data_IF_740491026890
#
_entry.id   IF_740491026890
#
_cell.length_a   1.000
_cell.length_b   1.000
_cell.length_c   1.000
_cell.angle_alpha   90.00
_cell.angle_beta   90.00
_cell.angle_gamma   90.00
#
_symmetry.space_group_name_H-M   'P 1'
#
loop_
_entity.id
_entity.type
_entity.pdbx_description
1 polymer ?
#
# COMPACT_ATOMS: atom_id res chain seq x y z
N UNK A 1 -10.86 -24.62 -8.29
CA UNK A 1 -10.05 -23.28 -8.12
C UNK A 1 -10.99 -22.00 -8.16
N UNK A 2 -10.42 -21.11 -7.03
CA UNK A 2 -10.71 -19.86 -6.68
C UNK A 2 -9.74 -18.82 -6.61
N UNK A 3 -9.81 -18.18 -7.51
CA UNK A 3 -8.73 -17.09 -8.06
C UNK A 3 -9.04 -15.89 -7.30
N UNK A 4 -9.63 -15.65 -6.03
CA UNK A 4 -9.28 -14.43 -5.52
C UNK A 4 -8.83 -13.17 -6.02
N UNK A 5 -8.89 -12.12 -6.83
CA UNK A 5 -8.53 -11.08 -6.61
C UNK A 5 -9.09 -10.13 -6.04
N UNK A 6 -7.78 -9.69 -5.62
CA UNK A 6 -8.04 -8.09 -4.42
C UNK A 6 -7.17 -6.85 -4.76
N UNK A 7 -7.98 -6.07 -5.03
CA UNK A 7 -7.53 -4.64 -5.55
C UNK A 7 -7.40 -3.52 -5.15
N UNK A 8 -6.40 -3.15 -4.23
CA UNK A 8 -6.79 -1.63 -3.53
C UNK A 8 -5.38 -0.84 -5.00
N UNK A 9 -7.11 -0.11 -5.47
CA UNK A 9 -6.95 1.29 -6.74
C UNK A 9 -6.76 2.06 -5.69
N UNK A 10 -6.78 3.49 -6.12
CA UNK A 10 -6.74 4.66 -5.68
C UNK A 10 -8.19 5.11 -6.24
N UNK A 11 -9.45 5.25 -5.44
CA UNK A 11 -10.17 4.81 -5.92
C UNK A 11 -10.54 6.70 -6.96
N UNK A 12 -10.78 6.21 -8.32
CA UNK A 12 -11.07 6.89 -9.28
C UNK A 12 -12.34 6.26 -10.23
N UNK A 13 -13.59 6.85 -9.94
CA UNK A 13 -14.83 6.84 -10.55
C UNK A 13 -14.55 7.24 -11.90
N UNK A 14 -15.72 6.75 -12.70
CA UNK A 14 -15.63 7.42 -14.31
C UNK A 14 -16.46 7.03 -15.03
N UNK A 15 -18.14 7.91 -15.44
CA UNK A 15 -18.54 7.68 -16.99
C UNK A 15 -18.25 7.94 -17.57
N UNK A 16 -18.96 7.62 -19.25
CA UNK A 16 -18.56 7.33 -19.99
C UNK A 16 -18.38 8.74 -20.96
N UNK A 17 -17.72 8.88 -21.85
CA UNK A 17 -17.46 10.12 -23.48
C UNK A 17 -15.96 8.94 -24.20
N UNK A 18 -15.98 9.20 -25.69
CA UNK A 18 -15.94 8.59 -26.60
C UNK A 18 -14.44 9.48 -27.02
N UNK A 19 -13.41 9.18 -26.26
CA UNK A 19 -11.83 9.11 -27.52
C UNK A 19 -11.28 7.76 -26.75
N UNK A 20 -10.66 7.27 -28.52
CA UNK A 20 -9.36 6.30 -28.27
C UNK A 20 -7.89 6.51 -27.90
N UNK A 21 -7.62 6.24 -26.75
CA UNK A 21 -6.55 6.05 -26.19
C UNK A 21 -6.46 4.83 -25.76
N UNK A 22 -4.87 4.20 -25.75
CA UNK A 22 -5.29 3.04 -24.56
C UNK A 22 -5.27 3.08 -22.93
N UNK A 23 -5.26 1.90 -22.55
CA UNK A 23 -6.27 2.47 -20.94
C UNK A 23 -4.92 2.40 -20.38
N UNK A 24 -5.06 3.27 -19.20
CA UNK A 24 -3.94 3.31 -17.99
C UNK A 24 -4.29 1.72 -17.45
N UNK A 25 -3.10 1.11 -16.69
CA UNK A 25 -2.52 -0.21 -16.06
C UNK A 25 -2.41 0.88 -14.49
N UNK A 26 -3.79 0.77 -13.82
CA UNK A 26 -3.60 0.57 -12.32
C UNK A 26 -4.37 -0.39 -11.92
N UNK A 27 -3.72 -1.52 -11.28
CA UNK A 27 -4.71 -2.68 -10.89
C UNK A 27 -3.69 -3.54 -10.15
N UNK A 28 -3.90 -3.36 -8.75
CA UNK A 28 -2.87 -4.15 -7.68
C UNK A 28 -3.79 -5.38 -7.67
N UNK A 29 -2.59 -6.41 -8.12
CA UNK A 29 -2.84 -7.63 -8.39
C UNK A 29 -2.77 -8.90 -7.14
N UNK A 30 -3.92 -9.44 -6.65
CA UNK A 30 -3.75 -10.53 -5.50
C UNK A 30 -4.26 -11.59 -6.35
N UNK A 31 -3.91 -12.82 -6.21
CA UNK A 31 -3.85 -13.79 -7.00
C UNK A 31 -3.78 -15.26 -5.82
N UNK A 32 -4.54 -16.08 -5.30
CA UNK A 32 -4.49 -17.37 -4.46
C UNK A 32 -4.50 -18.54 -5.39
N UNK A 33 -3.52 -19.27 -5.91
CA UNK A 33 -2.96 -20.69 -6.65
C UNK A 33 -2.25 -21.79 -6.20
N UNK A 34 -2.63 -22.78 -6.74
CA UNK A 34 -1.79 -24.16 -6.53
C UNK A 34 -1.03 -24.23 -7.71
N UNK A 35 -0.01 -25.38 -7.67
CA UNK A 35 0.81 -25.27 -8.81
C UNK A 35 1.89 -26.66 -8.97
N UNK A 36 2.06 -26.91 -9.82
CA UNK A 36 3.65 -28.09 -10.47
C UNK A 36 4.38 -27.47 -11.03
N UNK A 37 5.20 -28.15 -11.50
CA UNK A 37 6.98 -27.89 -11.72
C UNK A 37 7.63 -28.00 -12.86
N UNK A 38 9.05 -27.74 -13.07
CA UNK A 38 9.59 -27.62 -14.55
C UNK A 38 11.25 -27.14 -14.23
N UNK A 39 12.23 -27.46 -14.78
CA UNK A 39 13.75 -27.02 -14.59
C UNK A 39 14.23 -26.48 -16.31
N UNK A 40 15.50 -26.09 -15.92
CA UNK A 40 16.47 -25.34 -15.53
C UNK A 40 17.48 -24.97 -16.18
N UNK A 41 18.94 -24.09 -15.89
CA UNK A 41 19.73 -24.17 -16.17
C UNK A 41 20.49 -22.67 -16.40
N UNK A 42 22.03 -22.71 -16.47
CA UNK A 42 22.90 -21.36 -16.02
C UNK A 42 24.27 -21.83 -16.13
N UNK A 43 25.44 -20.92 -16.51
CA UNK A 43 25.88 -19.58 -16.51
C UNK A 43 25.60 -18.97 -17.85
N UNK A 44 27.15 -17.89 -17.54
CA UNK A 44 27.77 -17.29 -16.99
C UNK A 44 28.75 -15.71 -17.75
N UNK A 45 28.86 -14.57 -16.81
CA UNK A 45 29.89 -13.58 -17.31
C UNK A 45 30.85 -13.63 -16.67
N UNK A 46 32.67 -12.86 -17.38
CA UNK A 46 33.41 -12.62 -16.94
C UNK A 46 33.33 -10.93 -16.29
N UNK A 47 35.14 -10.26 -16.33
CA UNK A 47 34.57 -9.42 -15.16
C UNK A 47 35.58 -8.15 -16.21
N UNK A 48 35.44 -7.09 -15.17
CA UNK A 48 36.02 -5.43 -15.30
C UNK A 48 36.81 -4.82 -16.73
N UNK A 49 36.25 -3.05 -15.94
CA UNK A 49 37.06 -2.25 -16.25
C UNK A 49 36.68 -1.51 -17.89
N UNK A 50 35.39 -1.00 -17.37
CA UNK A 50 35.23 -0.09 -18.74
C UNK A 50 34.20 1.32 -18.38
N UNK A 51 34.15 1.90 -17.04
CA UNK A 51 33.45 2.39 -16.24
C UNK A 51 32.91 4.08 -16.96
N UNK A 52 33.70 4.70 -17.71
CA UNK A 52 33.51 5.88 -18.28
C UNK A 52 33.35 5.63 -20.22
N UNK A 53 33.42 4.53 -19.99
CA UNK A 53 32.79 4.48 -21.78
C UNK A 53 31.34 3.80 -22.06
N UNK A 54 31.24 2.79 -20.79
CA UNK A 54 29.96 2.11 -20.52
C UNK A 54 28.65 3.39 -20.23
N UNK A 55 29.25 4.81 -19.48
CA UNK A 55 28.17 5.84 -19.52
C UNK A 55 27.75 6.02 -20.45
N UNK A 56 28.50 6.72 -21.64
CA UNK A 56 28.54 7.61 -22.98
C UNK A 56 27.62 6.38 -24.11
N UNK A 57 27.94 5.22 -24.14
CA UNK A 57 27.27 4.11 -24.72
C UNK A 57 25.77 4.18 -24.48
N UNK A 58 25.84 3.89 -23.09
CA UNK A 58 24.82 3.75 -22.69
C UNK A 58 23.85 5.04 -22.34
N UNK A 59 24.16 6.39 -22.43
CA UNK A 59 23.70 7.55 -22.98
C UNK A 59 23.03 7.74 -23.92
N UNK A 60 23.76 7.15 -25.24
CA UNK A 60 23.05 7.53 -26.30
C UNK A 60 22.29 5.90 -26.98
N UNK A 61 22.75 5.05 -26.00
CA UNK A 61 21.20 3.88 -26.30
C UNK A 61 20.34 4.19 -26.09
N UNK A 62 19.90 4.76 -24.41
CA UNK A 62 18.47 5.47 -24.09
C UNK A 62 18.17 6.54 -25.24
N UNK A 63 18.72 7.09 -25.55
CA UNK A 63 18.37 8.43 -27.02
C UNK A 63 18.07 7.49 -28.04
N UNK A 64 18.41 6.20 -28.55
CA UNK A 64 17.91 5.17 -29.87
C UNK A 64 16.68 4.78 -28.77
N UNK A 65 16.58 3.99 -28.00
CA UNK A 65 15.81 3.72 -27.50
C UNK A 65 14.34 3.98 -27.55
N UNK A 66 14.56 5.27 -27.22
CA UNK A 66 13.36 6.11 -27.10
C UNK A 66 12.72 7.31 -28.13
N UNK A 67 13.67 6.55 -29.59
CA UNK A 67 13.17 6.54 -30.94
C UNK A 67 12.93 5.60 -31.43
N UNK A 68 12.87 4.64 -30.82
CA UNK A 68 12.79 3.20 -31.84
C UNK A 68 10.79 2.42 -31.56
N UNK A 69 10.31 2.47 -32.64
CA UNK A 69 9.08 1.40 -33.08
C UNK A 69 9.26 0.04 -32.63
N UNK A 70 9.23 -0.36 -31.23
CA UNK A 70 9.18 -1.85 -31.06
C UNK A 70 7.71 -2.27 -30.22
N UNK A 71 8.33 -3.51 -31.11
CA UNK A 71 7.24 -4.66 -31.59
C UNK A 71 7.12 -4.97 -30.29
N UNK A 72 7.17 -5.01 -29.01
CA UNK A 72 7.19 -6.15 -28.02
C UNK A 72 7.57 -7.44 -28.22
N UNK A 73 8.84 -8.23 -27.98
CA UNK A 73 9.19 -9.55 -28.48
C UNK A 73 9.01 -10.17 -27.08
N UNK A 74 8.50 -11.19 -26.58
CA UNK A 74 8.48 -11.59 -25.19
C UNK A 74 10.16 -12.17 -24.66
N UNK A 75 10.52 -11.58 -23.71
CA UNK A 75 12.00 -12.19 -22.99
C UNK A 75 11.69 -13.09 -22.46
N UNK A 76 12.29 -13.99 -22.76
CA UNK A 76 12.68 -15.75 -21.56
C UNK A 76 12.87 -15.32 -19.98
N UNK A 77 12.12 -15.93 -19.18
CA UNK A 77 11.89 -16.07 -17.72
C UNK A 77 13.47 -16.38 -17.34
N UNK A 78 13.92 -15.30 -16.24
CA UNK A 78 14.67 -15.43 -15.56
C UNK A 78 14.86 -16.64 -14.56
N UNK A 79 16.29 -17.22 -14.22
CA UNK A 79 15.97 -18.21 -13.32
C UNK A 79 15.85 -18.33 -12.29
N UNK A 80 14.96 -18.73 -10.45
CA UNK A 80 14.63 -18.46 -9.98
C UNK A 80 15.96 -19.74 -9.28
N UNK A 81 16.71 -19.08 -8.08
CA UNK A 81 17.20 -19.45 -6.70
C UNK A 81 16.06 -20.67 -6.17
N UNK A 82 16.96 -22.20 -6.89
CA UNK A 82 16.22 -22.74 -6.16
C UNK A 82 16.41 -22.98 -4.31
N UNK A 83 15.71 -22.57 -3.63
CA UNK A 83 15.90 -22.88 -1.94
C UNK A 83 15.31 -25.03 -1.88
N UNK A 84 15.97 -25.43 -1.84
CA UNK A 84 15.58 -27.06 -1.94
C UNK A 84 14.73 -27.34 -0.62
N UNK A 85 13.33 -26.96 -0.72
CA UNK A 85 12.49 -27.53 0.45
C UNK A 85 11.71 -29.03 -0.06
N UNK A 86 11.59 -29.75 0.65
CA UNK A 86 11.30 -30.70 0.45
C UNK A 86 9.38 -31.04 -0.44
N UNK A 87 8.98 -31.35 -1.34
CA UNK A 87 7.99 -31.71 -1.52
C UNK A 87 6.67 -31.50 -0.57
N UNK A 88 6.01 -31.42 -0.84
CA UNK A 88 4.15 -31.76 -0.14
C UNK A 88 3.92 -31.50 1.38
N UNK A 89 4.84 -30.81 1.91
CA UNK A 89 4.73 -30.05 3.31
C UNK A 89 4.25 -29.42 3.48
N UNK A 90 2.82 -28.79 4.29
CA UNK A 90 1.53 -27.94 4.35
C UNK A 90 2.75 -26.58 4.76
N UNK A 91 2.53 -25.66 3.73
CA UNK A 91 3.21 -24.45 4.09
C UNK A 91 2.25 -22.93 3.82
N UNK A 92 2.32 -22.10 4.44
CA UNK A 92 2.27 -20.82 4.15
C UNK A 92 3.02 -19.95 3.60
N UNK A 93 2.88 -19.56 1.94
CA UNK A 93 3.61 -19.10 1.14
C UNK A 93 3.37 -17.37 0.73
N UNK A 94 4.27 -16.35 0.78
CA UNK A 94 3.75 -15.02 0.67
C UNK A 94 5.28 -14.89 -0.81
N UNK A 95 4.69 -14.63 -1.66
CA UNK A 95 4.76 -14.31 -3.36
C UNK A 95 5.23 -12.82 -3.35
N UNK A 96 6.19 -11.63 -2.93
CA UNK A 96 6.54 -10.02 -3.31
C UNK A 96 6.71 -10.07 -4.47
N UNK A 97 5.82 -9.78 -5.58
CA UNK A 97 5.90 -9.84 -6.94
C UNK A 97 7.00 -8.47 -7.30
N UNK A 98 7.10 -7.29 -6.52
CA UNK A 98 7.83 -5.98 -6.78
C UNK A 98 9.15 -6.22 -6.64
N UNK A 99 9.34 -6.33 -5.02
CA UNK A 99 10.64 -6.84 -4.88
C UNK A 99 11.66 -8.13 -5.11
N UNK A 100 10.66 -8.80 -6.31
CA UNK A 100 11.37 -10.08 -6.52
C UNK A 100 11.79 -11.12 -5.17
N UNK A 101 10.94 -11.22 -4.28
CA UNK A 101 11.11 -12.31 -3.49
C UNK A 101 9.75 -13.04 -2.68
N UNK A 102 10.28 -14.26 -2.44
CA UNK A 102 9.10 -15.51 -2.07
C UNK A 102 9.80 -15.82 -0.52
N UNK A 103 8.49 -16.05 0.52
CA UNK A 103 9.27 -16.43 1.83
C UNK A 103 8.05 -17.74 2.02
N UNK A 104 8.12 -18.62 2.81
CA UNK A 104 7.71 -20.18 3.31
C UNK A 104 7.93 -20.54 4.47
N UNK A 105 7.00 -20.58 5.29
CA UNK A 105 6.88 -20.82 6.58
C UNK A 105 5.70 -22.89 7.02
N UNK A 106 6.43 -23.74 7.61
CA UNK A 106 6.01 -24.71 7.29
C UNK A 106 4.67 -24.35 8.44
N UNK A 107 3.40 -24.81 8.03
CA UNK A 107 2.14 -24.90 9.11
C UNK A 107 2.52 -25.24 10.09
N UNK A 108 3.31 -26.91 10.20
CA UNK A 108 4.02 -27.07 11.79
C UNK A 108 4.80 -26.34 12.47
N UNK A 109 5.57 -25.13 11.65
CA UNK A 109 6.08 -24.23 13.00
C UNK A 109 5.25 -23.64 13.12
N UNK A 110 4.74 -22.87 12.21
CA UNK A 110 3.69 -21.88 12.46
C UNK A 110 2.65 -22.30 14.09
N UNK A 111 2.55 -23.16 13.85
CA UNK A 111 1.29 -23.83 14.62
C UNK A 111 2.32 -24.24 15.91
N UNK A 112 3.37 -24.70 15.97
CA UNK A 112 4.37 -24.92 17.22
C UNK A 112 4.50 -23.26 18.14
N UNK A 113 5.16 -22.31 17.15
CA UNK A 113 5.63 -21.51 17.82
C UNK A 113 4.39 -20.30 18.04
N UNK A 114 2.92 -20.42 17.49
CA UNK A 114 1.94 -18.97 17.89
C UNK A 114 0.40 -19.60 18.60
N UNK A 115 0.61 -21.31 18.86
CA UNK A 115 -0.55 -21.41 19.83
C UNK A 115 -0.66 -21.21 21.37
N UNK A 116 0.47 -20.64 21.59
CA UNK A 116 0.41 -19.96 23.25
C UNK A 116 -0.89 -19.21 23.55
N UNK A 117 -1.16 -18.63 22.81
CA UNK A 117 -2.55 -18.15 22.71
C UNK A 117 -3.66 -18.29 21.47
N UNK A 118 -4.99 -18.48 22.30
CA UNK A 118 -6.05 -18.91 21.26
C UNK A 118 -6.60 -18.09 19.80
N UNK A 119 -6.33 -18.56 18.92
CA UNK A 119 -6.28 -17.63 17.86
C UNK A 119 -7.49 -17.00 17.44
N UNK A 120 -7.38 -15.57 17.88
CA UNK A 120 -8.75 -14.67 17.58
C UNK A 120 -9.64 -14.96 16.50
N UNK A 121 -11.01 -15.21 16.57
CA UNK A 121 -11.94 -15.68 15.51
C UNK A 121 -11.69 -14.21 14.14
N UNK A 122 -11.85 -14.87 13.09
CA UNK A 122 -12.01 -13.59 12.34
C UNK A 122 -13.06 -12.79 12.16
N UNK A 123 -14.09 -12.44 13.23
CA UNK A 123 -14.85 -11.96 13.53
C UNK A 123 -14.99 -10.52 14.55
N UNK A 124 -13.40 -11.43 15.37
CA UNK A 124 -12.99 -10.65 16.51
C UNK A 124 -11.39 -10.04 16.11
N UNK A 125 -11.26 -8.56 15.63
CA UNK A 125 -9.77 -8.25 15.48
C UNK A 125 -9.35 -8.12 16.97
N UNK A 126 -8.51 -8.81 17.38
CA UNK A 126 -7.22 -8.54 18.41
C UNK A 126 -5.99 -7.66 18.07
N UNK A 127 -5.28 -6.89 19.12
CA UNK A 127 -4.03 -6.87 19.05
C UNK A 127 -2.74 -7.65 19.14
N UNK A 128 -2.06 -7.77 18.46
CA UNK A 128 -0.80 -8.66 18.67
C UNK A 128 -0.19 -8.38 20.29
N UNK A 129 -0.18 -9.59 21.15
CA UNK A 129 0.47 -9.96 22.24
C UNK A 129 2.27 -9.66 21.61
N UNK A 130 3.02 -8.95 22.97
CA UNK A 130 3.84 -8.33 22.85
C UNK A 130 4.97 -10.39 22.53
N UNK A 131 4.26 -10.85 23.54
CA UNK A 131 4.76 -12.33 23.36
C UNK A 131 4.87 -12.94 21.47
N UNK A 132 3.64 -13.00 21.11
CA UNK A 132 3.15 -13.43 19.79
C UNK A 132 3.84 -12.38 18.73
N UNK A 133 4.53 -11.52 19.32
CA UNK A 133 5.38 -10.38 18.20
C UNK A 133 6.53 -10.50 18.07
N UNK A 134 7.29 -11.30 19.41
CA UNK A 134 8.42 -11.66 19.51
C UNK A 134 8.72 -12.88 18.65
N UNK A 135 7.07 -14.34 19.10
CA UNK A 135 7.51 -15.41 18.02
C UNK A 135 7.55 -15.40 16.71
N UNK A 136 6.88 -13.98 15.85
CA UNK A 136 6.71 -14.05 14.50
C UNK A 136 8.01 -13.39 14.56
N UNK A 137 8.66 -12.43 15.21
CA UNK A 137 10.32 -12.40 14.46
C UNK A 137 11.50 -12.80 14.70
N UNK A 138 11.15 -14.20 15.34
CA UNK A 138 11.85 -15.30 15.38
C UNK A 138 11.69 -16.56 13.68
N UNK A 139 10.56 -16.16 13.71
CA UNK A 139 10.00 -16.88 12.42
C UNK A 139 10.42 -16.36 11.28
N UNK A 140 11.04 -14.32 11.27
CA UNK A 140 11.44 -14.37 10.13
C UNK A 140 12.98 -14.47 10.42
N UNK A 141 13.12 -14.34 11.65
CA UNK A 141 15.09 -14.57 12.19
C UNK A 141 15.37 -16.00 11.25
N UNK A 142 14.26 -16.93 11.31
CA UNK A 142 14.52 -18.14 10.14
C UNK A 142 14.35 -17.93 9.07
N UNK A 143 14.25 -16.32 8.41
CA UNK A 143 14.43 -16.18 6.55
C UNK A 143 15.32 -15.91 6.07
N UNK A 144 15.84 -15.92 4.69
CA UNK A 144 16.63 -14.93 3.89
C UNK A 144 16.69 -13.94 4.05
N UNK A 145 16.23 -12.75 4.60
CA UNK A 145 15.78 -11.24 4.01
C UNK A 145 17.51 -11.14 3.75
N UNK A 146 17.09 -10.67 2.57
CA UNK A 146 18.60 -9.71 2.23
C UNK A 146 18.81 -8.07 3.22
N UNK A 147 20.15 -8.03 3.51
CA UNK A 147 20.81 -6.62 4.21
C UNK A 147 19.35 -5.69 3.50
N UNK A 148 19.82 -4.94 2.45
CA UNK A 148 18.99 -4.27 1.73
C UNK A 148 17.99 -4.25 1.51
N UNK A 149 17.02 -5.32 2.64
CA UNK A 149 15.75 -4.98 2.36
C UNK A 149 15.30 -5.46 3.63
N UNK A 150 15.99 -5.21 4.72
CA UNK A 150 15.55 -4.99 5.86
C UNK A 150 14.53 -4.56 6.34
N UNK A 151 14.40 -3.29 5.65
CA UNK A 151 12.94 -2.48 6.16
C UNK A 151 11.16 -3.64 5.48
N UNK A 152 11.54 -4.61 4.99
CA UNK A 152 9.91 -5.39 5.00
C UNK A 152 10.03 -6.16 6.03
N UNK A 153 11.01 -6.34 7.12
CA UNK A 153 10.58 -7.29 8.20
C UNK A 153 9.07 -7.27 9.36
N UNK A 154 9.03 -5.61 8.85
CA UNK A 154 7.96 -4.99 9.82
C UNK A 154 6.64 -5.46 8.84
N UNK A 155 6.49 -5.69 7.57
CA UNK A 155 5.38 -5.99 7.16
C UNK A 155 4.95 -7.43 6.68
N UNK A 156 6.24 -8.52 6.75
CA UNK A 156 6.28 -9.63 7.15
C UNK A 156 5.96 -10.59 8.08
N UNK A 157 5.91 -9.14 9.78
CA UNK A 157 5.35 -9.47 10.95
C UNK A 157 3.84 -9.18 10.52
N UNK A 158 3.85 -7.93 9.88
CA UNK A 158 1.99 -7.89 10.03
C UNK A 158 1.59 -8.82 8.90
N UNK A 159 1.93 -9.61 7.54
CA UNK A 159 1.73 -10.72 7.34
C UNK A 159 1.58 -11.89 7.89
N UNK A 160 2.20 -12.24 8.85
CA UNK A 160 2.20 -13.73 9.48
C UNK A 160 1.05 -13.48 10.80
N UNK A 161 1.22 -12.18 11.19
CA UNK A 161 0.02 -11.73 12.03
C UNK A 161 -1.42 -12.42 11.16
N UNK A 162 -1.52 -11.25 10.40
CA UNK A 162 -2.97 -11.68 9.96
C UNK A 162 -3.30 -12.66 9.55
N UNK A 163 -2.47 -13.57 8.93
CA UNK A 163 -2.60 -14.80 7.83
C UNK A 163 -3.05 -16.05 9.11
N UNK A 164 -2.05 -15.57 10.00
CA UNK A 164 -2.20 -16.88 11.51
C UNK A 164 -3.31 -16.85 12.44
N UNK A 165 -4.08 -15.21 11.96
CA UNK A 165 -5.16 -14.83 13.13
C UNK A 165 -6.42 -14.90 12.59
N UNK A 166 -6.59 -14.45 10.69
CA UNK A 166 -7.65 -14.79 9.94
C UNK A 166 -7.77 -15.93 9.45
N UNK A 167 -6.80 -16.82 9.08
CA UNK A 167 -6.79 -18.29 8.50
C UNK A 167 -6.46 -19.57 9.61
N UNK A 168 -5.87 -19.18 10.79
CA UNK A 168 -4.81 -20.09 11.31
C UNK A 168 -4.00 -20.30 10.45
N UNK A 169 -3.17 -21.31 11.22
CA UNK A 169 -2.12 -22.22 10.06
C UNK A 169 -2.36 -23.21 8.87
N UNK A 170 -3.46 -22.77 8.29
CA UNK A 170 -3.87 -23.02 6.91
C UNK A 170 -2.75 -22.99 5.83
N UNK A 171 -2.77 -24.24 5.24
CA UNK A 171 -1.54 -23.94 4.43
C UNK A 171 -2.47 -23.21 3.15
N UNK A 172 -1.69 -22.25 2.12
CA UNK A 172 -1.89 -21.75 1.39
C UNK A 172 -0.54 -20.32 0.49
N UNK A 173 -1.11 -20.01 -0.26
CA UNK A 173 0.17 -18.66 -1.20
C UNK A 173 -0.59 -17.63 -1.47
N UNK A 174 -0.06 -16.68 -1.10
CA UNK A 174 -0.29 -15.00 -1.04
C UNK A 174 0.53 -14.53 -1.78
N UNK A 175 0.04 -13.90 -3.12
CA UNK A 175 0.71 -13.53 -4.27
C UNK A 175 0.65 -11.78 -3.91
N UNK A 176 1.32 -11.02 -3.74
CA UNK A 176 1.14 -9.57 -3.66
C UNK A 176 1.83 -8.78 -4.77
N UNK A 177 1.17 -7.63 -5.35
CA UNK A 177 1.52 -6.39 -6.42
C UNK A 177 1.93 -5.17 -6.05
N UNK A 178 2.25 -3.96 -6.36
CA UNK A 178 1.65 -2.76 -6.06
C UNK A 178 2.85 -1.79 -6.34
N UNK A 179 1.50 -0.76 -7.41
CA UNK A 179 2.06 0.31 -7.63
C UNK A 179 2.31 1.77 -7.02
N UNK A 180 1.79 1.66 -5.55
CA UNK A 180 2.17 2.59 -4.69
C UNK A 180 3.97 1.87 -4.47
N UNK A 181 4.82 3.49 -5.22
CA UNK A 181 6.31 3.61 -4.09
C UNK A 181 6.10 3.61 -2.36
N UNK A 182 6.87 2.34 -2.33
CA UNK A 182 7.08 2.19 -0.89
C UNK A 182 7.81 3.19 0.00
N UNK A 183 7.50 3.61 1.03
CA UNK A 183 8.50 4.42 1.95
C UNK A 183 7.93 6.18 1.83
N UNK A 184 7.07 6.32 0.56
CA UNK A 184 7.14 7.85 0.10
C UNK A 184 6.13 8.53 0.80
N UNK A 185 5.38 7.88 1.91
CA UNK A 185 4.25 8.59 2.84
C UNK A 185 2.99 8.24 2.24
N UNK A 186 2.71 8.08 0.89
CA UNK A 186 1.69 7.93 0.31
C UNK A 186 0.60 6.64 1.07
N UNK A 187 0.26 6.08 2.36
CA UNK A 187 -0.35 5.13 2.79
C UNK A 187 -0.24 3.73 2.44
N UNK A 188 1.42 2.99 2.00
CA UNK A 188 1.26 1.79 0.88
C UNK A 188 1.19 0.53 1.94
N UNK A 189 1.82 0.79 3.33
CA UNK A 189 2.18 0.05 4.67
C UNK A 189 0.56 -0.70 4.98
N UNK A 190 -0.59 0.85 5.20
CA UNK A 190 -2.28 0.21 4.91
C UNK A 190 -2.64 0.18 3.66
N UNK A 191 -2.43 0.43 2.70
CA UNK A 191 -3.25 -0.39 1.45
C UNK A 191 -2.85 -1.67 1.32
N UNK A 192 -1.37 -2.00 1.87
CA UNK A 192 -0.87 -3.61 1.86
C UNK A 192 -1.85 -4.18 3.27
N UNK A 193 -2.11 -3.55 4.15
CA UNK A 193 -2.97 -4.28 5.49
C UNK A 193 -4.03 -4.47 5.21
N UNK A 194 -5.05 -3.28 4.67
CA UNK A 194 -6.45 -3.40 4.08
C UNK A 194 -6.30 -4.54 3.21
N UNK A 195 -5.95 -4.55 1.79
CA UNK A 195 -6.10 -5.89 0.89
C UNK A 195 -5.32 -7.37 0.96
N UNK A 196 -4.56 -7.41 2.13
CA UNK A 196 -4.71 -8.66 2.78
C UNK A 196 -5.73 -9.15 3.78
N UNK A 197 -6.50 -7.75 4.58
CA UNK A 197 -7.14 -8.14 5.74
C UNK A 197 -8.38 -8.87 4.69
N UNK A 198 -8.56 -7.72 3.93
CA UNK A 198 -9.85 -8.18 2.95
C UNK A 198 -10.19 -9.71 2.22
N UNK A 199 -8.73 -9.77 1.36
CA UNK A 199 -8.39 -11.21 0.83
C UNK A 199 -8.39 -12.37 2.23
N UNK A 200 -7.96 -12.25 3.13
CA UNK A 200 -7.75 -13.35 4.36
C UNK A 200 -9.05 -13.45 4.49
N UNK A 201 -10.05 -12.12 5.17
CA UNK A 201 -11.41 -12.34 5.60
C UNK A 201 -12.56 -13.11 4.60
N UNK A 202 -12.28 -13.24 3.44
CA UNK A 202 -13.49 -13.55 1.87
C UNK A 202 -12.88 -15.29 1.92
N UNK A 203 -11.12 -15.45 2.23
CA UNK A 203 -10.87 -16.75 2.22
C UNK A 203 -11.62 -17.56 3.59
N UNK A 204 -11.90 -16.90 4.60
CA UNK A 204 -11.72 -17.85 6.05
C UNK A 204 -13.04 -17.41 5.53
N UNK A 205 -14.44 -16.73 4.75
CA UNK A 205 -15.37 -17.14 4.33
C UNK A 205 -16.20 -16.30 5.63
N UNK A 206 -15.52 -14.79 6.13
CA UNK A 206 -15.69 -14.14 7.07
C UNK A 206 -16.50 -12.72 6.61
N UNK A 207 -15.88 -12.25 5.36
CA UNK A 207 -16.66 -11.27 4.75
C UNK A 207 -17.29 -11.40 3.43
N UNK A 208 -18.52 -11.50 3.06
CA UNK A 208 -18.75 -11.71 1.38
C UNK A 208 -17.81 -11.55 0.46
N UNK A 209 -17.49 -12.91 -0.44
CA UNK A 209 -16.64 -12.36 -1.35
C UNK A 209 -17.08 -12.08 -2.71
N UNK A 210 -16.95 -10.82 -2.99
CA UNK A 210 -17.74 -9.87 -4.09
C UNK A 210 -18.03 -10.99 -5.49
N UNK A 211 -18.02 -12.06 -5.20
CA UNK A 211 -18.85 -13.47 -6.07
C UNK A 211 -20.12 -12.59 -7.38
N UNK A 212 -19.51 -11.75 -7.85
CA UNK A 212 -20.53 -10.87 -9.00
C UNK A 212 -20.55 -11.81 -10.39
N UNK A 213 -21.80 -12.15 -10.94
CA UNK A 213 -21.64 -12.17 -12.28
C UNK A 213 -21.33 -11.90 -13.52
N UNK A 214 -20.12 -11.01 -13.61
CA UNK A 214 -19.86 -10.08 -14.10
C UNK A 214 -20.34 -8.98 -15.01
N UNK A 215 -21.34 -8.70 -13.74
CA UNK A 215 -22.14 -7.61 -14.47
C UNK A 215 -22.56 -6.42 -13.21
N UNK A 216 -21.04 -6.23 -12.61
CA UNK A 216 -21.17 -4.77 -11.70
C UNK A 216 -19.59 -4.71 -11.02
N UNK A 217 -19.48 -2.73 -10.63
CA UNK A 217 -18.68 -2.64 -10.34
C UNK A 217 -18.04 -3.43 -8.72
N UNK A 218 -16.97 -4.61 -8.69
CA UNK A 218 -16.95 -5.49 -8.01
C UNK A 218 -17.04 -4.71 -6.42
N UNK A 219 -16.27 -3.60 -6.01
CA UNK A 219 -15.98 -3.07 -4.80
C UNK A 219 -17.33 -2.65 -4.35
N UNK A 220 -18.69 -2.36 -5.13
CA UNK A 220 -19.90 -2.13 -4.51
C UNK A 220 -20.98 -3.35 -4.04
N UNK A 221 -20.04 -4.32 -3.63
CA UNK A 221 -20.82 -5.69 -3.43
C UNK A 221 -20.45 -5.82 -2.06
N UNK A 222 -19.06 -5.34 -0.94
CA UNK A 222 -18.86 -5.44 0.51
C UNK A 222 -19.49 -4.63 1.31
N UNK A 223 -20.22 -5.15 2.02
CA UNK A 223 -21.08 -4.48 3.11
C UNK A 223 -20.27 -3.48 3.90
N UNK A 224 -21.08 -2.48 4.50
CA UNK A 224 -20.46 -1.34 5.43
C UNK A 224 -19.92 -2.30 6.33
N UNK A 225 -20.29 -3.17 7.64
CA UNK A 225 -19.85 -4.27 8.28
C UNK A 225 -18.67 -4.95 7.95
N UNK A 226 -18.68 -5.65 6.34
CA UNK A 226 -17.24 -6.20 6.37
C UNK A 226 -16.55 -5.54 6.27
N UNK A 227 -16.74 -3.92 5.72
CA UNK A 227 -15.65 -3.01 5.35
C UNK A 227 -15.25 -2.41 6.69
N UNK A 228 -15.68 -2.55 7.91
CA UNK A 228 -15.40 -1.68 9.04
C UNK A 228 -14.44 -2.69 10.02
N UNK A 229 -14.98 -4.59 9.31
CA UNK A 229 -13.98 -5.54 10.04
C UNK A 229 -12.79 -5.46 9.20
N UNK A 230 -12.74 -5.17 7.58
CA UNK A 230 -11.40 -5.55 7.44
C UNK A 230 -10.33 -4.09 7.43
N UNK A 231 -11.12 -2.80 7.80
CA UNK A 231 -10.52 -1.81 8.61
C UNK A 231 -10.26 -2.20 9.79
N UNK A 232 -11.02 -2.89 10.81
CA UNK A 232 -10.50 -3.18 12.09
C UNK A 232 -8.94 -4.24 12.10
N UNK A 233 -9.38 -4.81 11.23
CA UNK A 233 -8.27 -5.89 10.55
C UNK A 233 -6.70 -5.51 10.15
N UNK A 234 -6.89 -4.27 9.05
CA UNK A 234 -5.87 -3.28 8.95
C UNK A 234 -5.30 -2.56 10.14
N UNK A 235 -6.14 -1.63 10.81
CA UNK A 235 -5.43 -1.29 11.73
C UNK A 235 -4.86 -1.98 12.87
N UNK A 236 -4.90 -3.17 12.98
CA UNK A 236 -3.74 -4.29 13.96
C UNK A 236 -2.75 -4.73 13.37
N UNK A 237 -3.02 -4.62 11.86
CA UNK A 237 -1.38 -4.93 11.00
C UNK A 237 -0.81 -3.63 10.51
N UNK A 238 -1.28 -2.49 11.07
CA UNK A 238 -0.64 -1.29 10.87
C UNK A 238 0.23 -0.50 12.51
N UNK A 239 -0.39 -1.47 13.52
CA UNK A 239 -0.10 -1.22 14.19
C UNK A 239 1.45 -2.50 14.88
N UNK A 240 1.63 -3.32 13.39
CA UNK A 240 3.15 -4.30 14.05
C UNK A 240 3.64 -3.56 12.63
N UNK A 241 3.32 -2.19 11.91
CA UNK A 241 4.24 -1.92 11.28
C UNK A 241 5.18 -0.47 12.44
N UNK A 242 3.95 0.11 12.61
CA UNK A 242 4.50 1.74 13.20
C UNK A 242 4.11 1.43 14.55
N UNK A 243 3.90 0.56 15.31
CA UNK A 243 3.79 0.57 16.73
C UNK A 243 2.49 1.32 16.80
N UNK A 244 2.15 2.86 16.90
CA UNK A 244 1.03 3.83 17.03
C UNK A 244 0.74 4.74 15.73
N UNK A 245 0.04 3.74 15.01
CA UNK A 245 -0.72 4.66 14.01
C UNK A 245 -1.75 4.85 14.24
N UNK A 246 -2.17 6.49 14.04
CA UNK A 246 -3.43 7.37 13.94
C UNK A 246 -5.21 6.46 13.81
N UNK A 247 -4.95 5.52 12.82
CA UNK A 247 -5.98 4.83 12.16
C UNK A 247 -6.21 5.70 10.82
N UNK A 248 -5.68 6.84 10.27
CA UNK A 248 -6.10 7.78 9.40
C UNK A 248 -6.33 7.02 7.94
N UNK A 249 -4.67 6.03 7.88
CA UNK A 249 -4.43 5.83 6.63
C UNK A 249 -4.88 4.63 5.93
N UNK A 250 -5.37 3.20 6.93
CA UNK A 250 -5.69 2.67 6.91
C UNK A 250 -7.78 2.89 6.56
N UNK A 251 -8.27 3.65 7.72
CA UNK A 251 -9.25 4.09 7.14
C UNK A 251 -9.65 4.82 5.33
N UNK A 252 -8.41 5.60 5.48
CA UNK A 252 -8.71 6.40 3.61
C UNK A 252 -8.55 4.73 2.87
N UNK A 253 -7.35 4.02 2.82
CA UNK A 253 -7.60 2.21 2.25
C UNK A 253 -8.93 1.91 2.25
N UNK A 254 -9.19 1.97 3.22
CA UNK A 254 -11.04 0.73 3.24
C UNK A 254 -12.02 1.34 2.67
N UNK A 255 -12.14 2.46 3.15
CA UNK A 255 -13.56 3.18 2.50
C UNK A 255 -13.15 4.16 1.37
N UNK A 256 -12.17 4.75 0.92
CA UNK A 256 -11.93 5.74 -0.08
C UNK A 256 -12.26 6.63 0.76
N UNK A 257 -12.68 7.95 -0.53
CA UNK A 257 -13.18 8.86 -0.82
C UNK A 257 -12.20 10.23 -0.08
N UNK A 258 -12.38 11.75 -0.04
CA UNK A 258 -11.80 12.51 0.73
C UNK A 258 -12.30 12.62 2.47
N UNK A 259 -11.21 12.90 3.36
CA UNK A 259 -11.36 12.69 4.62
C UNK A 259 -10.91 14.21 5.37
N UNK A 260 -11.62 14.74 6.09
CA UNK A 260 -11.22 15.72 6.87
C UNK A 260 -11.22 15.10 8.69
N UNK A 261 -10.05 15.31 8.68
CA UNK A 261 -9.42 15.02 10.16
C UNK A 261 -9.08 16.07 11.29
N UNK A 262 -9.75 15.82 12.25
CA UNK A 262 -9.41 17.43 13.50
C UNK A 262 -9.87 16.61 14.71
N UNK A 263 -9.16 16.59 15.68
CA UNK A 263 -8.52 16.54 16.70
C UNK A 263 -9.03 15.14 17.44
N UNK A 264 -8.81 14.36 16.23
CA UNK A 264 -9.18 12.79 16.83
C UNK A 264 -10.39 12.20 16.07
N UNK A 265 -11.69 13.30 15.19
CA UNK A 265 -12.47 12.85 14.70
C UNK A 265 -12.16 12.74 13.22
N UNK A 266 -12.93 11.80 12.25
CA UNK A 266 -12.55 12.22 11.05
C UNK A 266 -14.02 12.13 10.30
N UNK A 267 -14.24 13.10 9.04
CA UNK A 267 -15.40 12.81 8.55
C UNK A 267 -15.37 12.59 6.90
N UNK A 268 -15.85 11.62 6.64
CA UNK A 268 -15.73 11.54 5.02
C UNK A 268 -16.43 12.91 4.35
N UNK A 269 -15.64 13.57 3.23
CA UNK A 269 -16.37 14.44 2.21
C UNK A 269 -16.69 14.12 1.25
N UNK A 270 -18.10 14.69 1.00
CA UNK A 270 -18.77 14.11 -0.20
C UNK A 270 -18.23 14.59 -1.67
N UNK A 271 -17.00 14.63 -2.40
CA UNK A 271 -16.54 15.13 -3.82
C UNK A 271 -17.92 14.82 -4.66
N UNK A 272 -18.63 15.50 -5.37
CA UNK A 272 -19.01 15.42 -6.66
C UNK A 272 -18.54 15.31 -8.05
N UNK A 273 -17.19 15.63 -8.26
CA UNK A 273 -16.12 16.00 -8.63
C UNK A 273 -15.05 15.53 -8.62
N UNK A 274 -14.13 14.71 -9.30
CA UNK A 274 -12.86 14.10 -9.36
C UNK A 274 -12.14 15.03 -9.35
N UNK A 275 -10.98 15.13 -8.26
CA UNK A 275 -10.14 15.65 -8.41
C UNK A 275 -8.35 15.09 -9.25
N UNK A 276 -8.49 15.55 -10.48
CA UNK A 276 -7.35 15.20 -10.67
C UNK A 276 -5.75 15.46 -10.26
N UNK A 277 -4.70 15.07 -9.87
CA UNK A 277 -3.94 15.34 -9.21
C UNK A 277 -2.68 14.54 -9.44
N UNK A 278 -1.35 15.48 -10.04
CA UNK A 278 0.34 14.77 -10.49
C UNK A 278 0.65 14.31 -9.19
N UNK A 279 0.80 13.21 -8.90
CA UNK A 279 1.67 12.98 -7.62
C UNK A 279 3.52 12.54 -8.19
N UNK A 280 4.13 13.71 -7.59
CA UNK A 280 5.47 13.87 -7.55
C UNK A 280 6.44 13.43 -6.52
N UNK A 281 7.15 12.10 -6.63
CA UNK A 281 7.91 11.50 -5.29
C UNK A 281 9.25 12.45 -6.19
N UNK A 282 9.85 13.06 -5.08
CA UNK A 282 11.18 13.71 -5.08
C UNK A 282 12.53 12.56 -4.77
N UNK A 283 12.20 11.64 -4.51
CA UNK A 283 13.05 10.70 -3.71
C UNK A 283 14.20 10.88 -2.85
N UNK A 284 14.21 12.17 -2.11
CA UNK A 284 14.75 12.71 -1.24
C UNK A 284 14.51 12.06 -0.14
N UNK A 285 14.92 10.90 0.67
CA UNK A 285 14.97 10.81 2.26
C UNK A 285 14.53 12.13 3.25
N UNK A 286 13.37 11.89 4.21
CA UNK A 286 12.83 12.52 4.78
C UNK A 286 13.14 12.10 6.56
N UNK A 287 14.05 12.56 7.64
CA UNK A 287 13.40 12.28 8.78
C UNK A 287 11.95 13.30 9.93
N UNK A 288 10.70 12.21 9.33
CA UNK A 288 9.62 12.71 9.84
C UNK A 288 9.70 13.46 11.52
N UNK A 289 9.99 12.75 12.20
CA UNK A 289 10.45 12.81 13.89
C UNK A 289 11.25 14.55 14.00
N UNK A 290 11.87 14.25 12.93
CA UNK A 290 12.64 15.93 12.89
C UNK A 290 12.42 17.12 12.74
N UNK A 291 11.56 17.13 11.61
CA UNK A 291 10.44 18.09 11.27
C UNK A 291 9.18 18.18 12.13
N UNK A 292 8.72 17.09 12.87
CA UNK A 292 7.74 17.61 13.97
C UNK A 292 8.63 17.99 15.02
N UNK A 293 9.67 17.57 15.41
CA UNK A 293 10.44 18.91 16.72
C UNK A 293 10.87 20.17 16.26
N UNK A 294 11.29 20.30 15.12
CA UNK A 294 11.21 21.61 14.31
C UNK A 294 10.42 22.58 14.95
N UNK A 295 9.39 22.13 13.77
CA UNK A 295 8.10 22.73 14.07
C UNK A 295 7.11 22.85 15.85
N UNK A 296 7.96 21.48 16.83
CA UNK A 296 7.46 22.02 18.22
C UNK A 296 8.02 23.21 18.76
N UNK A 297 9.73 22.98 18.62
CA UNK A 297 10.76 23.37 19.24
C UNK A 297 10.58 25.33 18.59
N UNK A 298 9.97 25.43 17.40
CA UNK A 298 9.60 26.92 16.49
C UNK A 298 8.59 27.53 17.61
N UNK A 299 7.10 26.21 17.83
CA UNK A 299 6.08 27.22 18.50
C UNK A 299 6.32 27.44 19.89
N UNK A 300 7.58 26.91 20.48
CA UNK A 300 7.94 27.54 22.11
C UNK A 300 8.70 28.29 21.50
N UNK A 301 9.67 28.58 20.66
CA UNK A 301 9.95 30.09 20.64
C UNK A 301 9.50 31.23 20.12
N UNK A 302 8.58 31.13 19.47
CA UNK A 302 7.26 31.91 19.02
C UNK A 302 6.15 31.48 18.43
N UNK A 303 5.46 31.76 19.85
CA UNK A 303 3.86 31.19 20.47
C UNK A 303 2.87 31.80 19.32
N UNK A 304 2.94 33.10 19.70
CA UNK A 304 1.81 33.99 19.22
C UNK A 304 1.85 34.04 17.48
N UNK A 305 3.26 33.75 16.74
CA UNK A 305 3.22 33.91 15.64
C UNK A 305 3.23 32.63 14.75
N UNK A 306 3.39 31.48 15.52
CA UNK A 306 3.19 30.08 15.29
C UNK A 306 1.29 29.92 15.28
N UNK A 307 0.62 30.45 16.32
CA UNK A 307 -0.43 30.64 16.64
C UNK A 307 -1.21 30.59 15.77
N UNK A 308 -0.74 31.98 14.87
CA UNK A 308 -1.37 32.40 13.47
C UNK A 308 -1.14 31.53 12.48
N UNK A 309 -0.09 31.23 12.01
CA UNK A 309 0.30 30.20 11.19
C UNK A 309 -0.48 28.99 10.73
N UNK A 310 -0.82 28.61 12.87
CA UNK A 310 -1.77 27.26 12.60
C UNK A 310 -2.83 27.74 12.14
N UNK A 311 -3.73 28.84 12.80
CA UNK A 311 -4.79 29.49 12.63
C UNK A 311 -5.14 29.71 11.20
N UNK A 312 -4.23 30.34 10.53
CA UNK A 312 -4.31 30.84 8.60
C UNK A 312 -4.66 29.06 7.91
N UNK A 313 -3.53 27.94 8.46
CA UNK A 313 -4.02 26.67 7.76
C UNK A 313 -4.86 26.02 7.94
N UNK A 314 -5.64 26.35 9.76
CA UNK A 314 -6.86 25.74 10.20
C UNK A 314 -7.33 26.78 8.69
N UNK A 315 -7.73 27.66 8.92
CA UNK A 315 -9.19 28.32 7.98
C UNK A 315 -8.88 27.81 6.64
N UNK A 316 -7.74 27.28 5.79
CA UNK A 316 -7.53 27.14 4.50
C UNK A 316 -8.55 25.61 4.30
N UNK A 317 -7.98 24.98 6.06
CA UNK A 317 -8.33 23.43 5.57
C UNK A 317 -9.68 23.35 5.78
N UNK A 318 -10.45 24.45 6.63
CA UNK A 318 -11.34 24.18 6.56
C UNK A 318 -12.80 25.21 5.08
N UNK A 319 -11.88 26.04 4.41
CA UNK A 319 -12.56 26.43 3.26
C UNK A 319 -12.41 25.72 2.14
N UNK A 320 -11.24 24.51 2.22
CA UNK A 320 -11.17 23.57 1.34
C UNK A 320 -12.27 22.64 0.90
N UNK A 321 -12.16 22.07 2.52
CA UNK A 321 -13.39 21.20 3.08
C UNK A 321 -14.92 21.31 2.28
N UNK A 322 -15.35 22.88 2.37
CA UNK A 322 -16.45 23.37 2.01
C UNK A 322 -16.40 23.63 0.49
N UNK A 323 -15.35 23.91 -0.24
CA UNK A 323 -15.33 23.87 -1.56
C UNK A 323 -15.28 22.63 -2.20
N UNK A 324 -14.92 20.87 -1.60
CA UNK A 324 -14.85 20.09 -2.17
C UNK A 324 -16.39 19.51 -1.85
N UNK A 325 -17.00 19.48 -0.96
CA UNK A 325 -18.64 19.29 -1.42
C UNK A 325 -19.57 20.15 -1.74
N UNK A 326 -19.16 21.26 -1.85
CA UNK A 326 -19.87 21.86 -3.23
C UNK A 326 -20.29 21.14 -4.76
N UNK A 327 -21.17 21.09 -4.53
CA UNK A 327 -21.94 20.62 -6.24
C UNK A 327 -21.43 21.35 -7.36
N UNK A 328 -20.49 20.96 -8.51
CA UNK A 328 -20.71 22.01 -9.72
C UNK A 328 -20.90 20.79 -11.08
N UNK A 329 -21.90 21.63 -11.49
CA UNK A 329 -22.65 20.99 -12.53
C UNK A 329 -22.40 21.09 -13.55
N UNK A 330 -21.34 22.41 -14.41
CA UNK A 330 -21.15 22.16 -15.54
C UNK A 330 -19.76 22.88 -15.10
N UNK A 331 -19.03 23.09 -16.78
CA UNK A 331 -17.36 23.05 -16.91
C UNK A 331 -16.82 24.18 -16.26
N UNK A 332 -17.77 25.34 -16.35
CA UNK A 332 -17.48 26.53 -16.08
C UNK A 332 -16.88 26.85 -14.02
N UNK A 333 -18.19 26.04 -13.35
CA UNK A 333 -18.32 26.01 -12.27
C UNK A 333 -17.00 24.68 -11.96
N UNK A 334 -16.82 23.83 -12.38
CA UNK A 334 -15.74 22.89 -12.50
C UNK A 334 -14.42 23.50 -11.80
N UNK A 335 -13.93 24.23 -13.50
CA UNK A 335 -12.67 25.30 -13.78
C UNK A 335 -12.89 25.97 -12.45
N UNK A 336 -13.59 26.70 -11.89
CA UNK A 336 -13.63 27.36 -11.04
C UNK A 336 -13.99 27.11 -9.73
N UNK A 337 -14.00 25.93 -9.49
CA UNK A 337 -13.99 25.31 -8.36
C UNK A 337 -12.16 25.12 -8.45
N UNK A 338 -12.03 23.84 -8.93
CA UNK A 338 -10.15 24.00 -9.45
C UNK A 338 -9.50 24.83 -9.48
N UNK A 339 -9.77 26.35 -9.62
CA UNK A 339 -8.92 27.34 -9.81
C UNK A 339 -9.05 27.84 -7.92
N UNK A 340 -10.42 27.39 -7.23
CA UNK A 340 -10.18 27.94 -5.64
C UNK A 340 -9.39 27.04 -5.26
N UNK A 341 -9.11 25.67 -5.36
CA UNK A 341 -8.77 24.46 -4.85
C UNK A 341 -7.02 24.59 -4.84
N UNK A 342 -6.58 25.21 -6.33
CA UNK A 342 -5.24 25.34 -6.70
C UNK A 342 -4.70 27.01 -6.11
N UNK A 343 -5.20 27.82 -5.75
CA UNK A 343 -5.13 28.85 -4.70
C UNK A 343 -4.88 28.63 -3.25
N UNK A 344 -5.76 27.97 -2.80
CA UNK A 344 -5.49 27.46 -1.32
C UNK A 344 -4.20 26.18 -1.18
N UNK A 345 -3.92 25.77 -2.29
CA UNK A 345 -3.22 24.87 -2.27
C UNK A 345 -1.62 25.51 -2.01
N UNK A 346 -1.69 26.73 -3.21
CA UNK A 346 -0.62 27.40 -3.07
C UNK A 346 -0.27 28.23 -1.64
N UNK A 347 -1.50 28.44 -0.99
CA UNK A 347 -1.52 29.62 -0.28
C UNK A 347 -0.88 28.37 1.15
N UNK A 348 -1.28 27.41 1.77
CA UNK A 348 -0.83 26.36 2.10
C UNK A 348 0.43 26.03 1.44
N UNK A 349 1.19 25.90 0.75
CA UNK A 349 2.51 25.32 0.70
C UNK A 349 3.26 26.77 1.54
N UNK A 350 3.13 27.85 1.13
CA UNK A 350 3.52 29.40 1.66
C UNK A 350 3.50 28.89 3.18
N UNK A 351 3.07 28.55 3.71
CA UNK A 351 2.81 28.23 5.32
C UNK A 351 3.29 26.99 5.84
N UNK A 352 4.01 26.11 4.63
CA UNK A 352 4.58 24.62 5.31
C UNK A 352 5.77 25.30 4.85
N UNK A 353 6.25 25.65 4.34
CA UNK A 353 8.05 26.73 4.07
C UNK A 353 8.53 27.40 5.48
N UNK A 354 7.33 27.76 6.11
CA UNK A 354 7.36 28.84 7.36
C UNK A 354 6.88 28.38 8.48
N UNK A 355 7.03 26.82 8.52
CA UNK A 355 6.92 25.52 9.72
C UNK A 355 8.19 24.61 9.54
N UNK A 356 8.67 24.27 8.62
CA UNK A 356 9.61 23.44 7.95
C UNK A 356 11.20 24.42 7.81
N UNK A 357 11.18 25.14 7.42
CA UNK A 357 12.44 25.92 7.35
C UNK A 357 12.31 27.63 7.72
#
# INVERSE_FOLDING_TARGET
>A
MASLHCSAAAAFSSPPARLRCPPPRGLVGMTLTAAPSGNSHHPAWPTASDDEQEEQDALQQLQREQEGDHQWRLAPPVPQAKSSSPAGAAAVELDLRDPGLAFSWPCARLHEALLTEAAAGAQDPRSCSPDRLAAITRLLEEQEIPEAKIWLSAGLSAFLFLYTSILGCRPGKVTMSSDLPMGSGLGSSAAFCVSMSGALLVAAGAVAGAVGDGKGTEWELVGKDDLELVNRWAFQGEKIIHGKPSGIDNSVSTFGSMIKFKKGELTSLKSSNPIKMLITDTRVGRNTKALVAGVSERTSRHPDAMASVFHAVNSISEELSSIVELAANDEIAITSKEKKLAELMEMNQAFAYLKFR
#
